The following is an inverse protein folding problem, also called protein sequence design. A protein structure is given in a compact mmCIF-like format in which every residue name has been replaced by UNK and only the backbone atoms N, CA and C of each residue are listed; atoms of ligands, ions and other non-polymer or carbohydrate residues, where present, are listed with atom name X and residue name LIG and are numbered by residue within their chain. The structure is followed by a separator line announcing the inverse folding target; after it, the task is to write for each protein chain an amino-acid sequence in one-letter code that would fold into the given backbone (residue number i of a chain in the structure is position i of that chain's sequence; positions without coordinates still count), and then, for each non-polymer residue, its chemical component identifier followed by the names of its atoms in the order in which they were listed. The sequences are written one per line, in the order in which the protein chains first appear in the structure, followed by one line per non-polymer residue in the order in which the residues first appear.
data_IF_164787052434
#
_entry.id   IF_164787052434
#
_cell.length_a   1.000
_cell.length_b   1.000
_cell.length_c   1.000
_cell.angle_alpha   90.00
_cell.angle_beta   90.00
_cell.angle_gamma   90.00
#
_symmetry.space_group_name_H-M   'P 1'
#
loop_
_entity.id
_entity.type
_entity.pdbx_description
1 polymer ?
#
# COMPACT_ATOMS: atom_id res chain seq x y z
N UNK A 1 -2.52 11.71 -3.56
CA UNK A 1 -1.90 10.57 -4.21
C UNK A 1 -3.01 9.07 -4.33
N UNK A 2 -2.89 8.34 -5.43
CA UNK A 2 -3.52 7.15 -5.64
C UNK A 2 -3.01 5.84 -5.46
N UNK A 3 -2.98 4.87 -4.58
CA UNK A 3 -2.27 4.15 -4.09
C UNK A 3 -2.02 3.39 -5.34
N UNK A 4 -1.12 2.60 -5.43
CA UNK A 4 -1.02 1.39 -6.73
C UNK A 4 -0.63 -0.26 -5.82
N UNK A 5 -0.86 -0.77 -7.26
CA UNK A 5 -0.16 -2.16 -6.42
C UNK A 5 1.27 -2.22 -6.24
N UNK A 6 2.19 -2.25 -6.36
CA UNK A 6 3.36 -1.91 -6.64
C UNK A 6 3.99 -0.98 -5.25
N UNK A 7 3.12 0.09 -4.90
CA UNK A 7 3.36 0.97 -3.92
C UNK A 7 2.99 0.08 -2.59
N UNK A 8 1.40 -0.32 -2.63
CA UNK A 8 1.26 -0.93 -1.69
C UNK A 8 2.21 -2.11 -1.51
N UNK A 9 2.62 -2.96 -2.35
CA UNK A 9 4.02 -3.70 -2.13
C UNK A 9 5.12 -3.37 -1.16
N UNK A 10 5.44 -2.49 -1.74
CA UNK A 10 6.52 -1.91 -1.20
C UNK A 10 6.42 -1.31 0.66
N UNK A 11 5.71 -0.37 0.60
CA UNK A 11 5.03 -0.39 1.50
C UNK A 11 4.70 -1.13 2.85
N UNK A 12 4.20 -2.14 2.26
CA UNK A 12 3.98 -3.47 3.19
C UNK A 12 5.33 -4.12 3.49
N UNK A 13 6.24 -4.18 2.16
CA UNK A 13 7.65 -4.89 2.83
C UNK A 13 8.19 -3.98 3.23
N UNK A 14 8.53 -2.79 3.85
CA UNK A 14 9.04 -1.74 4.67
C UNK A 14 8.72 -1.75 6.12
N UNK A 15 7.00 -1.72 6.10
CA UNK A 15 6.70 -1.84 7.85
C UNK A 15 6.29 -3.33 7.84
N UNK A 16 7.25 -4.28 7.13
CA UNK A 16 7.18 -6.05 7.40
C UNK A 16 6.17 -6.74 8.11
N UNK A 17 5.26 -6.57 7.05
CA UNK A 17 3.88 -6.85 7.24
C UNK A 17 3.72 -8.06 6.43
N UNK A 18 3.12 -8.88 6.67
CA UNK A 18 2.54 -9.76 6.07
C UNK A 18 1.06 -9.48 5.01
N UNK A 19 0.70 -10.58 3.87
CA UNK A 19 -0.24 -9.80 3.67
C UNK A 19 -1.47 -10.20 4.67
N UNK A 20 -1.45 -11.40 5.09
CA UNK A 20 -2.49 -11.29 6.24
C UNK A 20 -2.65 -10.63 7.50
N UNK A 21 -1.60 -9.56 8.02
CA UNK A 21 -1.97 -8.35 8.44
C UNK A 21 -2.46 -7.50 8.12
N UNK A 22 -1.83 -7.13 6.83
CA UNK A 22 -2.43 -5.95 5.94
C UNK A 22 -4.23 -6.05 5.96
N UNK A 23 -4.52 -7.50 6.18
CA UNK A 23 -5.53 -7.52 5.60
C UNK A 23 -6.07 -7.27 6.73
N UNK A 24 -5.95 -7.93 7.90
CA UNK A 24 -6.14 -8.04 9.49
C UNK A 24 -6.71 -6.36 9.54
N UNK A 25 -5.68 -5.18 9.46
CA UNK A 25 -5.75 -4.22 9.64
C UNK A 25 -7.00 -3.55 9.00
N UNK A 26 -7.30 -4.16 7.96
CA UNK A 26 -7.93 -3.42 6.79
C UNK A 26 -9.03 -3.54 6.37
N UNK A 27 -9.90 -5.12 6.96
CA UNK A 27 -10.54 -5.94 6.52
C UNK A 27 -10.78 -6.12 4.90
N UNK A 28 -9.63 -5.67 3.88
CA UNK A 28 -9.87 -6.05 3.26
C UNK A 28 -9.35 -7.69 2.97
N UNK A 29 -9.92 -8.16 1.90
CA UNK A 29 -9.58 -9.60 1.65
C UNK A 29 -7.68 -9.60 1.04
N UNK A 30 -7.20 -10.83 1.77
CA UNK A 30 -5.85 -10.81 1.46
C UNK A 30 -5.56 -11.63 0.24
N UNK A 31 -6.80 -12.06 -0.75
CA UNK A 31 -6.70 -12.41 -1.79
C UNK A 31 -6.66 -11.12 -2.95
N UNK A 32 -7.58 -10.41 -2.31
CA UNK A 32 -7.79 -8.79 -3.14
C UNK A 32 -6.42 -8.24 -2.95
N UNK A 33 -5.95 -7.91 -2.22
CA UNK A 33 -4.67 -7.43 -1.78
C UNK A 33 -3.73 -8.16 -2.77
N UNK A 34 -3.53 -9.52 -2.72
CA UNK A 34 -2.69 -10.08 -3.83
C UNK A 34 -2.74 -9.16 -5.48
N UNK A 35 -3.82 -9.80 -5.47
CA UNK A 35 -4.55 -9.31 -7.01
C UNK A 35 -4.25 -7.93 -6.93
N UNK A 36 -4.72 -6.91 -6.38
CA UNK A 36 -4.20 -5.31 -6.18
C UNK A 36 -2.61 -5.38 -6.67
N UNK A 37 -1.22 -6.02 -5.89
CA UNK A 37 -0.07 -6.36 -5.90
C UNK A 37 0.47 -6.64 -7.31
N UNK A 38 -0.50 -7.73 -7.22
CA UNK A 38 0.34 -8.07 -9.32
C UNK A 38 -0.27 -7.38 -9.83
N UNK A 39 -1.24 -6.27 -9.62
CA UNK A 39 -1.72 -5.56 -11.20
C UNK A 39 -2.80 -6.45 -11.72
N UNK A 40 -3.56 -7.56 -11.27
CA UNK A 40 -4.91 -8.19 -12.09
C UNK A 40 -6.15 -7.59 -11.83
N UNK A 41 -6.13 -6.78 -10.50
CA UNK A 41 -7.62 -6.35 -10.48
C UNK A 41 -7.33 -5.27 -9.21
N UNK A 42 -8.11 -3.98 -9.64
CA UNK A 42 -8.15 -2.68 -8.79
C UNK A 42 -9.31 -3.17 -7.88
N UNK A 43 -9.11 -3.04 -6.81
CA UNK A 43 -9.86 -2.81 -5.34
C UNK A 43 -10.86 -2.33 -4.98
N UNK A 44 -11.13 -0.93 -5.78
CA UNK A 44 -11.49 -0.02 -5.90
C UNK A 44 -11.11 1.36 -4.72
N UNK A 45 -11.60 2.65 -4.92
CA UNK A 45 -11.28 3.30 -4.06
C UNK A 45 -11.25 3.47 -2.59
N UNK A 46 -12.40 3.22 -2.30
CA UNK A 46 -12.65 2.75 -0.79
C UNK A 46 -11.30 2.22 -0.23
N UNK A 47 -11.21 0.56 -0.98
CA UNK A 47 -10.40 -0.31 -0.57
C UNK A 47 -8.88 0.36 -0.43
N UNK A 48 -8.50 1.04 -1.46
CA UNK A 48 -7.15 1.37 -1.37
C UNK A 48 -7.29 2.10 -0.40
N UNK A 49 -8.09 3.36 -0.33
CA UNK A 49 -7.74 4.44 0.86
C UNK A 49 -7.61 3.44 2.29
N UNK A 50 -8.36 2.88 2.63
CA UNK A 50 -8.04 1.48 3.86
C UNK A 50 -6.70 1.31 3.89
N UNK A 51 -5.96 0.50 2.67
CA UNK A 51 -4.89 -0.03 2.68
C UNK A 51 -3.74 1.11 2.45
N UNK A 52 -3.73 2.36 2.42
CA UNK A 52 -3.10 3.04 2.27
C UNK A 52 -2.61 4.45 3.31
N UNK A 53 -4.37 4.15 4.59
CA UNK A 53 -3.95 4.26 5.60
C UNK A 53 -3.49 3.77 6.47
N UNK A 54 -3.87 2.43 6.68
CA UNK A 54 -3.33 1.26 6.98
C UNK A 54 -1.71 1.50 7.47
N UNK A 55 -1.50 1.20 5.94
CA UNK A 55 0.21 1.35 6.08
C UNK A 55 0.60 2.92 6.14
N UNK A 56 0.19 3.79 6.37
CA UNK A 56 0.69 4.65 6.52
C UNK A 56 1.08 5.30 8.78
N UNK A 57 -0.31 4.38 9.31
CA UNK A 57 -0.43 4.53 10.71
C UNK A 57 1.46 3.58 11.13
N UNK A 58 1.38 2.31 10.16
CA UNK A 58 2.04 1.39 10.55
C UNK A 58 3.84 2.21 9.82
N UNK A 59 3.89 3.50 9.58
CA UNK A 59 5.20 4.21 9.56
C UNK A 59 5.45 4.69 8.27
N UNK A 60 4.49 3.98 6.70
CA UNK A 60 5.00 4.42 5.65
C UNK A 60 4.31 5.40 4.88
N UNK A 61 5.93 6.34 4.73
CA UNK A 61 5.46 7.75 3.83
C UNK A 61 5.32 8.05 2.27
N UNK A 62 4.24 7.86 1.92
CA UNK A 62 4.19 8.24 0.49
C UNK A 62 4.64 9.39 -0.31
N UNK A 63 5.40 9.35 -0.96
CA UNK A 63 5.79 10.32 -2.00
C UNK A 63 5.64 10.04 -3.43
N UNK A 64 4.45 11.54 -3.32
CA UNK A 64 3.86 11.70 -4.48
C UNK A 64 4.90 11.87 -6.11
N UNK A 65 4.61 11.37 -7.14
CA UNK A 65 5.56 12.22 -8.06
C UNK A 65 5.44 12.96 -8.66
N UNK A 66 6.70 13.84 -8.79
CA UNK A 66 7.03 15.17 -9.37
C UNK A 66 7.57 15.37 -10.60
N UNK A 67 8.14 16.43 -11.36
CA UNK A 67 8.24 16.90 -12.31
C UNK A 67 9.51 15.61 -13.03
N UNK A 68 10.13 15.42 -12.46
CA UNK A 68 11.65 14.43 -12.27
C UNK A 68 11.41 12.93 -12.17
N UNK A 69 10.89 12.69 -10.55
CA UNK A 69 10.46 11.25 -10.51
C UNK A 69 9.32 10.70 -10.39
N UNK A 70 9.11 9.62 -9.88
CA UNK A 70 8.63 8.88 -10.21
C UNK A 70 7.34 8.51 -8.68
N UNK A 71 6.40 8.69 -8.43
CA UNK A 71 5.79 8.82 -7.00
C UNK A 71 7.03 6.76 -6.42
N UNK A 72 6.91 7.21 -4.87
CA UNK A 72 7.32 6.26 -4.27
C UNK A 72 6.83 6.31 -2.74
N UNK A 73 8.23 5.45 -1.84
CA UNK A 73 7.64 5.12 -0.23
C UNK A 73 8.86 5.12 0.44
N UNK A 74 8.63 5.63 1.57
CA UNK A 74 9.48 5.43 2.56
C UNK A 74 9.52 4.78 4.31
N UNK A 75 10.00 4.78 4.72
CA UNK A 75 9.34 4.27 6.37
C UNK A 75 9.97 6.23 6.75
N UNK A 76 8.74 6.33 7.57
CA UNK A 76 8.76 7.11 8.49
C UNK A 76 10.22 7.29 9.61
N UNK A 77 10.61 5.91 10.05
CA UNK A 77 11.60 5.64 11.13
C UNK A 77 12.22 4.64 10.53
N UNK A 78 13.60 4.33 10.64
CA UNK A 78 14.52 3.50 10.28
C UNK A 78 14.53 2.65 11.24
#
# INVERSE_FOLDING_TARGET
MTLTGPLCRAARILVQWPRAQLASETGVDKAAIRAFETGDVDPGHESKAKLKHALEAAGAVFIPEDADLGAGVRLRFN
#
